data_IF_528266396897
#
_entry.id   IF_528266396897
#
_cell.length_a   1.000
_cell.length_b   1.000
_cell.length_c   1.000
_cell.angle_alpha   90.00
_cell.angle_beta   90.00
_cell.angle_gamma   90.00
#
_symmetry.space_group_name_H-M   'P 1'
#
loop_
_entity.id
_entity.type
_entity.pdbx_description
1 polymer ?
#
# COMPACT_ATOMS: atom_id res chain seq x y z
N UNK A 1 3.46 -12.53 -2.57
CA UNK A 1 3.58 -10.99 -3.22
C UNK A 1 4.27 -11.09 -4.35
N UNK A 2 5.22 -10.66 -4.63
CA UNK A 2 6.47 -10.63 -5.72
C UNK A 2 5.27 -11.02 -7.22
N UNK A 3 5.12 -12.55 -7.51
CA UNK A 3 4.13 -12.50 -8.81
C UNK A 3 2.95 -11.41 -9.09
N UNK A 4 2.09 -11.36 -8.39
CA UNK A 4 1.41 -9.86 -8.06
C UNK A 4 1.69 -9.03 -9.02
N UNK A 5 2.81 -8.39 -8.33
CA UNK A 5 3.40 -7.70 -8.56
C UNK A 5 4.39 -7.44 -9.77
N UNK A 6 4.76 -8.33 -9.96
CA UNK A 6 5.32 -8.78 -11.88
C UNK A 6 4.23 -8.86 -12.26
N UNK A 7 3.25 -9.40 -12.10
CA UNK A 7 1.70 -9.00 -13.05
C UNK A 7 1.04 -8.07 -13.43
N UNK A 8 1.12 -7.02 -12.12
CA UNK A 8 0.34 -6.01 -12.48
C UNK A 8 1.65 -5.06 -13.25
N UNK A 9 2.66 -5.24 -13.00
CA UNK A 9 4.18 -4.05 -13.93
C UNK A 9 3.62 -4.78 -15.57
N UNK A 10 3.43 -5.69 -15.72
CA UNK A 10 3.17 -6.43 -17.24
C UNK A 10 1.54 -5.46 -17.74
N UNK A 11 1.10 -5.73 -16.81
CA UNK A 11 -0.95 -5.17 -16.98
C UNK A 11 -0.49 -3.44 -17.21
N UNK A 12 0.71 -3.22 -17.12
CA UNK A 12 0.96 -1.82 -17.18
C UNK A 12 0.03 -0.83 -16.12
N UNK A 13 0.11 -0.81 -14.95
CA UNK A 13 -0.67 -0.34 -14.01
C UNK A 13 0.56 0.24 -13.57
N UNK A 14 -0.04 1.87 -13.07
CA UNK A 14 0.98 2.37 -13.03
C UNK A 14 1.46 2.95 -11.59
N UNK A 15 0.57 2.14 -10.74
CA UNK A 15 1.02 2.43 -8.74
C UNK A 15 -0.14 1.15 -8.70
N UNK A 16 0.24 0.76 -7.07
CA UNK A 16 -1.04 0.46 -6.23
C UNK A 16 -0.52 0.81 -4.95
N UNK A 17 -1.86 0.82 -4.27
CA UNK A 17 -1.72 1.24 -2.57
C UNK A 17 -1.97 -0.06 -1.91
N UNK A 18 -1.81 0.20 -0.43
CA UNK A 18 -2.04 -0.83 0.45
C UNK A 18 -2.45 -0.07 1.48
N UNK A 19 -3.42 -0.68 2.68
CA UNK A 19 -3.43 0.21 3.53
C UNK A 19 -3.39 -1.36 4.80
N UNK A 20 -2.96 -1.33 6.07
CA UNK A 20 -2.64 -1.44 7.23
C UNK A 20 -2.77 -0.72 8.31
N UNK A 21 -3.66 -1.92 9.41
CA UNK A 21 -4.08 -0.78 10.75
C UNK A 21 -2.50 -1.03 11.72
N UNK A 22 -2.47 0.18 11.87
CA UNK A 22 -1.45 1.00 13.06
C UNK A 22 -1.08 -0.08 13.85
N UNK A 23 -1.95 -0.77 14.66
CA UNK A 23 -1.74 -1.79 15.47
C UNK A 23 -1.38 -2.92 14.75
N UNK A 24 -1.36 -3.49 13.58
CA UNK A 24 -0.74 -4.46 13.19
C UNK A 24 0.49 -3.99 11.97
N UNK A 25 1.48 -3.99 12.79
CA UNK A 25 3.00 -3.51 12.54
C UNK A 25 3.38 -4.71 11.31
N UNK A 26 3.10 -5.98 11.69
CA UNK A 26 3.77 -7.13 10.92
C UNK A 26 3.41 -6.64 9.29
N UNK A 27 2.26 -6.14 8.94
CA UNK A 27 1.11 -6.39 7.78
C UNK A 27 2.14 -4.61 7.14
N UNK A 28 2.47 -3.68 7.97
CA UNK A 28 3.29 -2.63 7.90
C UNK A 28 5.11 -2.74 7.39
N UNK A 29 5.35 -3.82 7.77
CA UNK A 29 6.69 -4.33 7.67
C UNK A 29 6.92 -4.82 6.08
N UNK A 30 5.72 -5.80 5.93
CA UNK A 30 5.48 -6.43 4.32
C UNK A 30 5.97 -5.10 3.52
N UNK A 31 4.89 -4.04 3.97
CA UNK A 31 5.00 -2.98 2.76
C UNK A 31 6.26 -1.95 2.72
N UNK A 32 6.73 -2.37 3.78
CA UNK A 32 8.24 -1.50 3.45
C UNK A 32 9.07 -2.60 2.84
N UNK A 33 9.12 -3.37 3.27
CA UNK A 33 10.23 -4.65 2.45
C UNK A 33 9.52 -4.78 0.86
N UNK A 34 8.43 -4.62 0.53
CA UNK A 34 8.10 -4.69 -0.57
C UNK A 34 8.67 -2.82 -1.66
N UNK A 35 9.32 -1.86 -0.43
CA UNK A 35 9.45 -0.77 -1.31
C UNK A 35 8.60 0.24 -1.19
N UNK A 36 7.31 0.05 -0.91
CA UNK A 36 6.50 0.80 -0.66
C UNK A 36 6.68 1.93 0.07
N UNK A 37 6.13 3.48 -0.54
CA UNK A 37 5.79 4.72 0.72
C UNK A 37 4.65 4.63 1.24
N UNK A 38 4.89 5.43 2.60
CA UNK A 38 3.88 6.01 3.68
C UNK A 38 3.25 7.46 2.83
N UNK A 39 1.80 7.02 2.39
CA UNK A 39 0.99 8.40 2.50
C UNK A 39 0.65 9.25 3.22
N UNK A 40 -0.62 8.75 3.82
CA UNK A 40 -0.91 9.41 5.07
C UNK A 40 -1.87 8.35 5.83
N UNK A 41 -2.41 8.86 6.85
CA UNK A 41 -3.49 7.77 7.88
C UNK A 41 -4.41 8.64 7.91
N UNK A 42 -6.02 7.85 7.94
CA UNK A 42 -7.05 8.18 8.34
C UNK A 42 -7.65 7.33 9.15
N UNK A 43 -8.74 7.67 10.10
CA UNK A 43 -9.93 6.98 10.60
C UNK A 43 -10.68 5.94 9.96
N UNK A 44 -10.96 5.06 10.17
CA UNK A 44 -12.23 4.27 9.78
C UNK A 44 -13.16 3.62 10.60
N UNK A 45 -14.45 3.41 11.00
CA UNK A 45 -15.17 2.92 11.85
C UNK A 45 -15.44 1.01 10.61
N UNK A 46 -14.40 0.34 11.65
CA UNK A 46 -14.36 -0.93 10.79
C UNK A 46 -15.88 -1.89 11.42
N UNK A 47 -16.47 -2.26 10.29
CA UNK A 47 -17.62 -3.39 10.51
C UNK A 47 -17.19 -4.78 10.00
N UNK A 48 -17.90 -5.44 10.62
CA UNK A 48 -18.71 -5.43 11.99
C UNK A 48 -18.35 -5.61 13.17
N UNK A 49 -17.49 -5.07 13.37
CA UNK A 49 -16.42 -4.91 15.00
C UNK A 49 -16.86 -3.67 15.79
N UNK A 50 -17.12 -2.98 14.76
CA UNK A 50 -18.27 -1.21 15.14
C UNK A 50 -16.70 -0.96 16.30
N UNK A 51 -15.17 -0.89 15.81
CA UNK A 51 -14.21 -0.34 16.69
C UNK A 51 -13.68 0.92 15.94
N UNK A 52 -13.03 2.13 15.96
CA UNK A 52 -12.81 2.72 15.39
C UNK A 52 -11.01 2.57 15.32
N UNK A 53 -10.90 2.27 13.62
CA UNK A 53 -9.02 2.15 13.46
C UNK A 53 -8.63 3.06 12.64
N UNK A 54 -7.54 3.32 12.93
CA UNK A 54 -6.34 4.10 12.27
C UNK A 54 -5.82 3.34 11.30
N UNK A 55 -6.08 3.30 9.84
CA UNK A 55 -5.08 2.57 8.67
C UNK A 55 -4.74 3.68 8.07
N UNK A 56 -2.83 2.87 7.97
CA UNK A 56 -1.74 3.49 7.41
C UNK A 56 -1.94 3.33 5.72
N UNK A 57 -2.17 4.64 5.27
CA UNK A 57 -2.22 4.14 3.33
C UNK A 57 -0.57 4.16 2.87
N UNK A 58 -0.32 3.21 2.18
CA UNK A 58 1.19 3.07 1.71
C UNK A 58 1.10 2.63 -0.31
N UNK A 59 1.85 3.60 -0.90
CA UNK A 59 1.56 3.11 -2.29
C UNK A 59 3.26 2.52 -2.50
N UNK A 60 2.54 1.53 -4.02
CA UNK A 60 4.29 1.52 -4.90
C UNK A 60 4.02 2.16 -6.11
N UNK A 61 4.81 2.95 -6.89
CA UNK A 61 4.53 3.49 -7.92
C UNK A 61 5.46 2.40 -9.26
N UNK A 62 5.03 1.93 -9.94
CA UNK A 62 5.57 1.14 -11.24
C UNK A 62 6.30 2.05 -11.99
N UNK A 63 5.99 2.96 -12.62
CA UNK A 63 6.17 4.23 -13.64
C UNK A 63 6.88 5.29 -12.84
N UNK A 64 8.36 5.04 -13.33
CA UNK A 64 9.51 5.77 -13.05
C UNK A 64 9.29 6.91 -13.36
N UNK A 65 8.97 8.36 -13.03
CA UNK A 65 9.31 9.25 -13.12
C UNK A 65 10.17 9.83 -13.81
N UNK A 66 11.44 9.60 -14.21
CA UNK A 66 12.67 9.74 -14.98
C UNK A 66 12.35 9.66 -16.52
N UNK A 67 10.98 8.98 -16.94
CA UNK A 67 11.19 9.25 -19.02
C UNK A 67 10.58 9.90 -19.42
N UNK A 68 10.93 11.30 -18.76
CA UNK A 68 10.07 12.91 -19.81
C UNK A 68 11.26 13.78 -19.27
N UNK A 69 12.85 13.12 -20.05
CA UNK A 69 13.82 14.71 -19.98
C UNK A 69 14.42 13.58 -21.32
#
# INVERSE_FOLDING_TARGET
>A
CKAVIEQLKKDGIPYITATHDINNPRSGEVMKKLGMSYQYSYEEQWQPKDIKVTFRLYRLNFINKNKFF
#
